data_IF_742628846310
#
_entry.id   IF_742628846310
#
_cell.length_a   1.000
_cell.length_b   1.000
_cell.length_c   1.000
_cell.angle_alpha   90.00
_cell.angle_beta   90.00
_cell.angle_gamma   90.00
#
_symmetry.space_group_name_H-M   'P 1'
#
loop_
_entity.id
_entity.type
_entity.pdbx_description
1 polymer ?
#
# COMPACT_ATOMS: atom_id res chain seq x y z
N UNK A 1 -13.60 9.35 -6.20
CA UNK A 1 -12.28 8.18 -5.64
C UNK A 1 -11.89 7.78 -6.70
N UNK A 2 -12.45 6.39 -7.37
CA UNK A 2 -11.47 5.73 -8.12
C UNK A 2 -11.15 6.15 -9.42
N UNK A 3 -11.32 7.19 -10.10
CA UNK A 3 -10.60 7.64 -11.44
C UNK A 3 -9.09 8.47 -10.72
N UNK A 4 -9.35 9.30 -9.70
CA UNK A 4 -8.81 10.17 -9.03
C UNK A 4 -7.32 9.17 -8.62
N UNK A 5 -7.37 8.02 -8.12
CA UNK A 5 -6.57 7.24 -7.51
C UNK A 5 -5.70 6.41 -8.64
N UNK A 6 -6.47 5.80 -9.14
CA UNK A 6 -5.83 5.12 -10.83
C UNK A 6 -4.89 6.47 -11.36
N UNK A 7 -5.02 8.07 -11.57
CA UNK A 7 -4.67 8.78 -11.98
C UNK A 7 -3.31 9.02 -11.28
N UNK A 8 -3.34 9.30 -9.85
CA UNK A 8 -2.31 9.34 -9.13
C UNK A 8 -1.20 8.32 -9.13
N UNK A 9 -1.94 7.08 -9.09
CA UNK A 9 -0.33 6.09 -9.19
C UNK A 9 -0.18 5.87 -10.53
N UNK A 10 -0.87 5.94 -11.66
CA UNK A 10 -0.07 6.30 -13.09
C UNK A 10 0.92 7.39 -12.77
N UNK A 11 0.68 7.91 -12.62
CA UNK A 11 1.57 9.20 -12.58
C UNK A 11 3.20 9.05 -11.65
N UNK A 12 2.74 8.47 -10.68
CA UNK A 12 3.29 7.96 -9.46
C UNK A 12 4.64 7.14 -10.60
N UNK A 13 4.04 6.12 -10.85
CA UNK A 13 4.44 4.63 -11.59
C UNK A 13 5.31 5.00 -12.80
N UNK A 14 4.95 6.68 -13.28
CA UNK A 14 5.80 7.24 -14.69
C UNK A 14 6.70 7.90 -14.10
N UNK A 15 6.78 8.41 -12.65
CA UNK A 15 7.79 9.57 -12.20
C UNK A 15 8.85 8.40 -12.03
N UNK A 16 10.36 9.84 -11.46
CA UNK A 16 11.18 8.81 -10.94
C UNK A 16 11.24 7.95 -9.89
N UNK A 17 10.38 8.71 -9.23
CA UNK A 17 9.67 7.61 -7.92
C UNK A 17 9.45 6.29 -8.14
N UNK A 18 8.75 6.06 -9.27
CA UNK A 18 8.11 4.63 -9.65
C UNK A 18 7.49 3.92 -8.79
N UNK A 19 7.60 3.75 -7.59
CA UNK A 19 7.22 2.89 -6.83
C UNK A 19 6.34 3.52 -5.84
N UNK A 20 5.67 3.08 -5.31
CA UNK A 20 5.21 4.02 -3.54
C UNK A 20 5.90 2.82 -2.51
N UNK A 21 4.90 1.47 -2.66
CA UNK A 21 5.67 0.34 -1.97
C UNK A 21 5.10 0.87 -0.39
N UNK A 22 4.31 1.70 0.20
CA UNK A 22 3.90 1.67 1.28
C UNK A 22 2.52 1.96 1.29
N UNK A 23 1.70 1.81 0.08
CA UNK A 23 0.30 2.37 -0.18
C UNK A 23 -0.37 1.50 0.39
N UNK A 24 -1.19 2.33 1.30
CA UNK A 24 -2.31 2.16 2.35
C UNK A 24 -3.67 3.00 2.13
N UNK A 25 -4.87 2.93 2.76
CA UNK A 25 -5.94 3.91 3.01
C UNK A 25 -5.74 4.67 3.27
N UNK A 26 -4.77 4.61 4.49
CA UNK A 26 -4.18 5.84 5.16
C UNK A 26 -3.67 7.08 4.38
N UNK A 27 -3.06 6.48 3.12
CA UNK A 27 -1.99 7.49 2.91
C UNK A 27 -2.90 8.20 1.54
N UNK A 28 -4.73 8.10 1.26
CA UNK A 28 -5.31 8.48 0.78
C UNK A 28 -5.64 9.59 1.70
N UNK A 29 -5.33 10.76 1.40
CA UNK A 29 -6.05 11.84 2.22
C UNK A 29 -7.16 12.39 1.08
N UNK A 30 -8.09 13.30 1.35
CA UNK A 30 -8.47 14.26 0.91
C UNK A 30 -8.60 15.44 1.19
N UNK A 31 -8.39 16.36 0.29
CA UNK A 31 -7.72 18.18 0.33
C UNK A 31 -9.48 19.01 0.45
N UNK A 32 -9.67 19.92 0.97
CA UNK A 32 -10.89 21.07 1.27
C UNK A 32 -11.49 21.16 0.10
N UNK A 33 -11.11 20.68 -1.38
CA UNK A 33 -11.67 20.75 -2.65
C UNK A 33 -12.21 19.10 -3.16
N UNK A 34 -12.55 18.23 -2.16
CA UNK A 34 -12.70 17.43 -2.59
C UNK A 34 -12.18 16.42 -3.31
N UNK A 35 -10.57 16.52 -3.26
CA UNK A 35 -9.67 16.23 -4.41
C UNK A 35 -8.88 14.81 -3.65
N UNK A 36 -8.69 13.56 -4.24
CA UNK A 36 -8.00 12.39 -3.71
C UNK A 36 -6.69 13.01 -3.42
N UNK A 37 -5.71 12.83 -2.81
CA UNK A 37 -4.17 12.95 -3.62
C UNK A 37 -3.52 11.85 -2.21
N UNK A 38 -2.28 11.11 -2.92
CA UNK A 38 -1.33 10.33 -2.26
C UNK A 38 -0.43 10.66 -1.78
N UNK A 39 0.06 10.23 -0.40
CA UNK A 39 0.72 11.00 0.17
C UNK A 39 1.85 9.45 0.81
N UNK A 40 2.77 10.29 0.69
CA UNK A 40 4.03 9.40 1.56
C UNK A 40 4.57 8.11 0.85
N UNK A 41 4.48 8.97 -0.39
CA UNK A 41 5.46 8.07 -1.48
C UNK A 41 6.72 8.32 -1.75
N UNK A 42 8.08 7.83 -1.99
CA UNK A 42 9.10 7.89 -2.20
C UNK A 42 9.88 7.59 -0.63
N UNK A 43 9.27 6.85 0.28
CA UNK A 43 9.21 6.33 1.29
C UNK A 43 10.97 5.51 1.30
N UNK A 44 10.56 4.21 0.46
CA UNK A 44 11.18 3.32 0.17
C UNK A 44 13.04 3.97 -0.13
N UNK A 45 12.99 4.78 -1.22
CA UNK A 45 14.18 5.78 -1.71
C UNK A 45 14.56 6.40 -0.99
N UNK A 46 13.84 6.69 0.16
CA UNK A 46 14.34 8.07 1.64
C UNK A 46 14.82 6.74 2.49
N UNK A 47 14.40 5.72 3.09
CA UNK A 47 15.52 4.96 3.66
C UNK A 47 16.45 4.49 3.16
N UNK A 48 16.46 3.97 2.25
CA UNK A 48 17.53 3.60 1.32
C UNK A 48 18.68 4.38 1.36
N UNK A 49 18.60 6.19 0.76
CA UNK A 49 19.36 6.90 0.35
C UNK A 49 20.19 7.32 1.82
N UNK A 50 18.97 7.22 2.93
CA UNK A 50 19.56 7.72 4.57
C UNK A 50 20.09 6.90 5.07
N UNK A 51 20.28 5.78 4.48
CA UNK A 51 20.52 4.11 5.38
C UNK A 51 19.96 3.88 6.64
N UNK A 52 18.76 4.02 6.71
CA UNK A 52 17.96 4.32 7.88
C UNK A 52 16.94 2.79 7.35
N UNK A 53 16.88 1.72 8.42
CA UNK A 53 15.95 0.87 8.24
C UNK A 53 14.72 1.36 8.00
N UNK A 54 14.03 1.02 7.61
CA UNK A 54 12.82 1.06 7.44
C UNK A 54 12.01 -0.01 8.93
N UNK A 55 10.68 0.78 9.26
CA UNK A 55 10.32 0.25 10.39
C UNK A 55 9.80 -0.81 10.70
N UNK A 56 9.78 -1.80 11.58
CA UNK A 56 8.79 -2.68 11.37
C UNK A 56 7.33 -2.68 11.29
N UNK A 57 6.70 -3.63 10.32
CA UNK A 57 5.44 -3.46 10.22
C UNK A 57 4.97 -4.39 10.83
N UNK A 58 3.86 -4.70 11.66
CA UNK A 58 3.02 -5.33 12.42
C UNK A 58 2.11 -6.27 11.62
N UNK A 59 1.67 -6.97 11.95
CA UNK A 59 0.81 -7.53 10.76
C UNK A 59 -0.75 -6.92 10.13
N UNK A 60 -0.73 -6.24 10.86
CA UNK A 60 -2.23 -5.30 10.54
C UNK A 60 -1.40 -4.22 9.39
N UNK A 61 -0.26 -4.09 9.79
CA UNK A 61 0.50 -2.86 8.64
C UNK A 61 0.99 -3.63 6.88
N UNK A 62 0.58 -4.70 7.25
CA UNK A 62 0.62 -5.57 6.25
C UNK A 62 -0.51 -6.56 5.19
N UNK A 63 -1.39 -5.85 5.79
CA UNK A 63 -2.84 -6.07 5.10
C UNK A 63 -2.89 -5.49 3.53
N UNK A 64 -2.20 -4.49 3.00
CA UNK A 64 -2.04 -3.81 1.94
C UNK A 64 -1.24 -4.59 1.10
N UNK A 65 0.08 -5.59 1.47
CA UNK A 65 0.44 -5.83 1.19
C UNK A 65 0.66 -7.28 -0.02
N UNK A 66 1.52 -6.74 -0.71
CA UNK A 66 1.01 -8.22 -2.11
C UNK A 66 1.70 -9.52 -1.28
N UNK A 67 1.30 -10.82 -2.04
CA UNK A 67 1.50 -11.98 -1.04
C UNK A 67 3.26 -12.25 -1.95
N UNK A 68 3.41 -11.79 -3.17
CA UNK A 68 4.62 -12.21 -3.00
C UNK A 68 5.76 -11.17 -2.92
N UNK A 69 5.34 -10.13 -2.48
CA UNK A 69 6.25 -9.06 -1.37
C UNK A 69 6.54 -9.52 0.27
N UNK A 70 4.96 -9.93 0.48
CA UNK A 70 5.18 -11.15 2.40
C UNK A 70 6.38 -12.43 2.12
N UNK A 71 6.52 -12.83 0.98
CA UNK A 71 7.30 -14.00 0.72
C UNK A 71 8.74 -13.30 0.34
N UNK A 72 9.30 -12.03 0.21
CA UNK A 72 10.35 -11.40 0.02
C UNK A 72 10.42 -10.12 0.71
N UNK A 73 11.32 -10.48 1.63
CA UNK A 73 11.87 -9.45 2.68
C UNK A 73 12.20 -8.20 2.07
N UNK A 74 13.42 -8.74 0.86
CA UNK A 74 13.73 -7.11 0.20
C UNK A 74 12.90 -6.45 -1.24
N UNK A 75 12.14 -7.41 -1.38
CA UNK A 75 11.55 -6.76 -2.16
C UNK A 75 10.39 -5.66 -1.42
N UNK A 76 9.83 -6.44 -0.17
CA UNK A 76 8.87 -5.76 0.55
C UNK A 76 9.37 -4.07 1.07
N UNK A 77 10.86 -4.27 1.40
CA UNK A 77 10.90 -2.60 1.79
C UNK A 77 11.20 -1.78 0.26
N UNK A 78 11.60 -2.14 -0.28
CA UNK A 78 11.06 -1.46 -1.82
C UNK A 78 9.88 -1.41 -2.20
N UNK A 79 9.43 -2.12 -2.51
CA UNK A 79 7.87 -2.16 -3.49
C UNK A 79 8.39 -2.61 -4.84
N UNK A 80 7.00 -2.89 -5.08
CA UNK A 80 7.29 -3.01 -6.93
C UNK A 80 5.48 -2.44 -7.21
N UNK A 81 5.78 -1.88 -8.34
CA UNK A 81 4.81 -1.45 -9.23
C UNK A 81 3.59 -2.45 -9.25
N UNK A 82 3.51 -3.67 -9.61
CA UNK A 82 2.43 -4.98 -9.24
C UNK A 82 2.24 -4.58 -7.56
N UNK A 83 2.86 -4.55 -6.87
CA UNK A 83 2.65 -4.63 -5.23
C UNK A 83 1.99 -2.94 -4.91
N UNK A 84 1.84 -1.92 -5.94
CA UNK A 84 1.23 -1.09 -5.43
C UNK A 84 -0.34 -1.14 -6.22
N UNK A 85 -0.29 -1.61 -7.26
CA UNK A 85 -1.69 -2.44 -7.63
C UNK A 85 -2.48 -3.14 -6.70
N UNK A 86 -2.01 -4.19 -6.19
CA UNK A 86 -2.68 -5.48 -5.06
C UNK A 86 -2.66 -4.09 -4.05
N UNK A 87 -2.34 -3.43 -3.35
CA UNK A 87 -2.28 -2.29 -2.49
C UNK A 87 -4.04 -1.53 -2.32
N UNK A 88 -4.13 -1.46 -4.10
CA UNK A 88 -4.83 -0.41 -4.83
C UNK A 88 -5.74 -1.66 -4.73
N UNK A 89 -6.25 -2.30 -4.88
CA UNK A 89 -7.07 -3.48 -5.13
C UNK A 89 -7.96 -3.74 -3.42
N UNK A 90 -6.64 -3.93 -2.42
CA UNK A 90 -7.48 -3.85 -1.09
C UNK A 90 -8.14 -2.66 -0.54
N UNK A 91 -7.57 -1.41 -1.37
CA UNK A 91 -8.13 -0.08 -1.07
C UNK A 91 -9.75 0.02 -1.76
N UNK A 92 -9.34 -0.43 -2.68
CA UNK A 92 -10.98 -0.52 -3.44
C UNK A 92 -12.31 -1.35 -2.61
N UNK A 93 -11.54 -2.36 -2.11
CA UNK A 93 -12.50 -3.10 -1.53
C UNK A 93 -12.70 -2.59 0.21
N UNK A 94 -12.12 -2.05 0.66
CA UNK A 94 -12.81 -1.34 1.89
C UNK A 94 -13.89 0.03 1.56
N UNK A 95 -13.41 0.45 0.46
CA UNK A 95 -14.54 1.26 -0.21
C UNK A 95 -15.48 0.52 -0.09
N UNK A 96 -15.79 -0.35 -0.76
CA UNK A 96 -16.83 -1.33 -1.76
C UNK A 96 -17.37 -1.85 -0.29
N UNK A 97 -17.03 -2.21 0.75
CA UNK A 97 -17.67 -3.23 2.11
C UNK A 97 -17.58 -2.01 3.03
N UNK A 98 -16.89 -0.65 2.92
CA UNK A 98 -17.29 -0.18 4.43
C UNK A 98 -16.67 -0.65 5.18
N UNK A 99 -14.99 -1.18 5.45
CA UNK A 99 -14.69 -2.02 6.65
C UNK A 99 -13.45 -1.81 6.44
N UNK A 100 -12.46 -2.42 7.38
CA UNK A 100 -11.23 -2.94 7.48
C UNK A 100 -10.60 -3.66 5.70
N UNK A 101 -9.42 -3.50 6.14
CA UNK A 101 -9.05 -5.23 4.76
C UNK A 101 -9.31 -6.57 5.32
N UNK A 102 -9.92 -6.96 4.59
CA UNK A 102 -10.36 -8.45 4.69
C UNK A 102 -11.51 -8.60 5.89
N UNK A 103 -12.18 -7.88 6.54
CA UNK A 103 -13.38 -7.43 7.48
C UNK A 103 -14.45 -8.32 7.15
N UNK A 104 -14.50 -9.43 5.81
CA UNK A 104 -15.42 -10.14 5.47
C UNK A 104 -14.90 -11.82 5.92
N UNK A 105 -13.73 -11.82 6.53
CA UNK A 105 -13.47 -13.10 6.60
C UNK A 105 -13.01 -12.56 8.08
N UNK A 106 -13.59 -13.39 8.93
CA UNK A 106 -13.70 -13.97 10.65
C UNK A 106 -12.09 -13.67 10.91
N UNK A 107 -11.11 -13.23 10.61
CA UNK A 107 -9.94 -13.91 10.66
C UNK A 107 -8.99 -12.88 11.46
N UNK A 108 -8.05 -13.26 12.42
CA UNK A 108 -7.25 -12.52 12.79
C UNK A 108 -5.85 -11.99 11.50
N UNK A 109 -5.58 -10.64 11.65
CA UNK A 109 -4.72 -10.12 11.09
C UNK A 109 -3.22 -11.13 10.54
N UNK A 110 -3.13 -11.80 11.61
CA UNK A 110 -2.01 -12.95 11.57
C UNK A 110 -2.38 -14.02 10.88
N UNK A 111 -3.35 -14.39 11.17
CA UNK A 111 -3.88 -15.84 9.99
C UNK A 111 -4.15 -15.36 8.87
N UNK A 112 -4.50 -13.80 8.03
CA UNK A 112 -4.89 -13.38 7.32
C UNK A 112 -3.43 -13.12 6.61
N UNK A 113 -2.01 -12.82 7.01
CA UNK A 113 -1.07 -12.56 6.11
C UNK A 113 -0.63 -14.15 6.08
N UNK A 114 -0.92 -15.27 7.30
CA UNK A 114 -0.49 -16.46 6.67
C UNK A 114 -0.87 -17.37 5.76
N UNK A 115 -2.37 -16.87 5.03
CA UNK A 115 -2.75 -17.29 4.15
C UNK A 115 -2.73 -17.10 2.86
N UNK A 116 -2.25 -15.71 2.81
CA UNK A 116 -1.74 -14.69 1.47
C UNK A 116 -0.85 -14.80 1.41
N UNK A 117 0.24 -15.36 2.08
CA UNK A 117 1.89 -15.17 1.50
C UNK A 117 1.86 -16.98 1.00
#
# INVERSE_FOLDING_TARGET
MRRAMFQGMRYLHSSPIKVHGYLTSRNCVIDARWVLKITDYGLPSFFEAQSIPPPNKTARDLLWTAPELLRNQTLQKRGTQTGDVYSFGIIMQEVVVRGEPFCMLSLSPEDIIQNVK
#
